data_IF_884219888242
#
_entry.id   IF_884219888242
#
_cell.length_a   1.000
_cell.length_b   1.000
_cell.length_c   1.000
_cell.angle_alpha   90.00
_cell.angle_beta   90.00
_cell.angle_gamma   90.00
#
_symmetry.space_group_name_H-M   'P 1'
#
loop_
_entity.id
_entity.type
_entity.pdbx_description
1 polymer ?
#
# COMPACT_ATOMS: atom_id res chain seq x y z
N UNK A 1 25.32 -2.31 1.35
CA UNK A 1 24.90 -2.36 2.09
C UNK A 1 24.38 -4.06 2.81
N UNK A 2 25.04 -4.55 3.79
CA UNK A 2 24.98 -5.49 4.57
C UNK A 2 23.82 -5.74 5.07
N UNK A 3 22.84 -6.58 4.40
CA UNK A 3 21.36 -6.94 5.24
C UNK A 3 21.84 -6.91 7.09
N UNK A 4 20.86 -5.93 7.57
CA UNK A 4 20.55 -6.10 9.17
C UNK A 4 20.37 -7.79 9.39
N UNK A 5 20.82 -8.16 10.78
CA UNK A 5 21.09 -9.70 11.20
C UNK A 5 19.83 -9.84 11.59
N UNK A 6 18.87 -10.71 11.62
CA UNK A 6 17.54 -11.19 12.40
C UNK A 6 17.55 -10.89 13.45
N UNK A 7 18.30 -10.61 14.43
CA UNK A 7 18.28 -10.42 15.48
C UNK A 7 17.71 -9.38 15.79
N UNK A 8 18.48 -8.31 15.30
CA UNK A 8 18.44 -6.55 15.25
C UNK A 8 16.60 -6.28 14.35
N UNK A 9 16.34 -6.95 13.44
CA UNK A 9 15.22 -7.18 12.80
C UNK A 9 13.44 -7.22 13.81
N UNK A 10 14.13 -7.84 14.83
CA UNK A 10 13.47 -8.57 15.80
C UNK A 10 12.95 -7.91 17.14
N UNK A 11 14.26 -7.27 17.45
CA UNK A 11 14.14 -6.38 18.67
C UNK A 11 13.06 -5.65 18.88
N UNK A 12 12.67 -4.38 17.71
CA UNK A 12 11.82 -3.84 17.99
C UNK A 12 10.38 -4.44 17.61
N UNK A 13 10.18 -4.91 16.62
CA UNK A 13 8.90 -5.50 16.83
C UNK A 13 8.35 -6.65 18.28
N UNK A 14 9.66 -7.07 18.32
CA UNK A 14 8.95 -7.39 19.55
C UNK A 14 8.87 -6.79 20.81
N UNK A 15 9.39 -5.99 21.04
CA UNK A 15 9.45 -5.03 22.03
C UNK A 15 8.32 -4.05 21.80
N UNK A 16 7.64 -3.71 20.60
CA UNK A 16 6.22 -2.90 20.35
C UNK A 16 5.20 -4.07 21.02
N UNK A 17 4.74 -5.53 20.11
CA UNK A 17 4.17 -5.91 20.94
C UNK A 17 4.04 -6.15 22.48
N UNK A 18 4.86 -6.76 23.31
CA UNK A 18 5.32 -6.75 24.67
C UNK A 18 4.64 -5.05 25.56
N UNK A 19 4.37 -4.10 24.38
CA UNK A 19 4.21 -2.87 24.92
C UNK A 19 2.79 -3.23 24.98
N UNK A 20 2.37 -3.02 23.44
CA UNK A 20 0.79 -3.28 23.06
C UNK A 20 0.05 -4.55 23.30
N UNK A 21 0.35 -5.29 23.88
CA UNK A 21 -0.51 -6.99 24.71
C UNK A 21 -0.96 -6.45 25.59
N UNK A 22 0.02 -5.31 26.67
CA UNK A 22 -1.30 -5.19 27.85
C UNK A 22 -2.30 -4.20 27.89
N UNK A 23 -2.06 -3.17 26.67
CA UNK A 23 -3.03 -2.18 26.36
C UNK A 23 -4.28 -2.68 25.09
N UNK A 24 -4.21 -4.15 25.29
CA UNK A 24 -5.44 -4.62 24.35
C UNK A 24 -5.13 -3.78 22.92
N UNK A 25 -3.99 -3.75 22.39
CA UNK A 25 -3.53 -3.16 21.14
C UNK A 25 -3.19 -4.12 20.34
N UNK A 26 -3.61 -4.72 18.85
CA UNK A 26 -3.10 -5.56 18.12
C UNK A 26 -2.00 -5.00 17.27
N UNK A 27 -1.16 -5.43 17.83
CA UNK A 27 0.18 -5.25 16.65
C UNK A 27 0.40 -5.87 16.07
N UNK A 28 0.42 -5.27 14.83
CA UNK A 28 0.70 -6.53 13.23
C UNK A 28 1.88 -6.02 12.54
N UNK A 29 2.25 -6.36 11.61
CA UNK A 29 3.49 -6.20 10.78
C UNK A 29 3.67 -6.61 9.54
N UNK A 30 3.77 -5.65 8.48
CA UNK A 30 3.81 -6.04 7.24
C UNK A 30 5.01 -6.31 6.47
N UNK A 31 5.71 -8.15 5.81
CA UNK A 31 6.28 -8.34 4.89
C UNK A 31 7.42 -8.87 5.44
N UNK A 32 7.83 -9.43 6.24
CA UNK A 32 8.72 -9.94 6.88
C UNK A 32 8.27 -11.35 7.83
N UNK A 33 8.25 -12.45 7.13
CA UNK A 33 7.48 -13.52 7.93
C UNK A 33 8.44 -14.74 8.61
N UNK A 34 9.95 -14.12 8.72
CA UNK A 34 11.17 -14.31 9.72
C UNK A 34 11.21 -13.74 10.76
N UNK A 35 10.77 -12.59 10.66
CA UNK A 35 10.36 -11.30 12.11
C UNK A 35 8.95 -12.03 12.69
N UNK A 36 8.24 -12.45 12.02
CA UNK A 36 6.99 -13.04 12.64
C UNK A 36 7.28 -14.91 13.34
N UNK A 37 7.83 -15.06 12.69
CA UNK A 37 8.29 -16.77 13.01
C UNK A 37 9.04 -16.73 14.49
N UNK A 38 10.27 -15.25 14.86
CA UNK A 38 10.36 -15.02 16.14
C UNK A 38 10.03 -14.26 17.51
N UNK A 39 8.98 -13.96 16.65
CA UNK A 39 8.27 -12.62 17.39
C UNK A 39 6.87 -12.94 17.40
N UNK A 40 6.41 -13.88 17.05
CA UNK A 40 5.32 -13.90 17.16
C UNK A 40 4.31 -12.55 16.36
N UNK A 41 4.60 -12.15 16.17
CA UNK A 41 3.36 -10.38 15.91
C UNK A 41 2.79 -11.07 14.42
N UNK A 42 1.71 -11.11 14.02
CA UNK A 42 1.20 -11.16 12.94
C UNK A 42 1.45 -10.44 12.22
N UNK A 43 1.06 -11.17 10.71
CA UNK A 43 1.51 -10.54 9.35
C UNK A 43 0.00 -9.78 9.24
N UNK A 44 -0.16 -8.88 9.11
CA UNK A 44 -0.87 -7.86 8.46
C UNK A 44 -1.13 -7.19 7.03
N UNK A 45 -3.01 -7.16 6.14
CA UNK A 45 -2.93 -7.07 5.40
C UNK A 45 -3.44 -5.47 5.09
N UNK A 46 -2.79 -4.65 4.60
CA UNK A 46 -2.73 -3.58 4.41
C UNK A 46 -3.87 -2.94 3.64
N UNK A 47 -4.64 -3.90 2.96
CA UNK A 47 -5.43 -3.32 1.78
C UNK A 47 -6.99 -4.75 2.20
N UNK A 48 -6.42 -5.69 2.84
CA UNK A 48 -7.65 -7.14 2.47
C UNK A 48 -9.07 -6.70 2.83
N UNK A 49 -9.40 -7.54 1.95
CA UNK A 49 -10.96 -7.36 1.69
C UNK A 49 -11.39 -7.93 3.32
N UNK A 50 -11.10 -8.52 4.41
CA UNK A 50 -11.75 -8.38 5.59
C UNK A 50 -11.91 -7.01 6.07
N UNK A 51 -11.02 -6.21 5.97
CA UNK A 51 -11.23 -4.62 6.10
C UNK A 51 -11.91 -3.82 5.68
N UNK A 52 -12.11 -4.22 4.28
CA UNK A 52 -13.47 -3.69 3.43
C UNK A 52 -14.48 -4.47 4.35
N UNK A 53 -14.80 -5.68 4.54
CA UNK A 53 -16.03 -5.72 5.18
C UNK A 53 -16.15 -5.53 6.54
N UNK A 54 -15.47 -5.43 6.82
CA UNK A 54 -15.43 -5.01 8.80
C UNK A 54 -16.39 -3.50 8.76
N UNK A 55 -16.11 -2.77 7.67
CA UNK A 55 -16.53 -1.17 7.31
C UNK A 55 -17.21 -1.41 7.07
N UNK A 56 -18.07 -2.50 5.92
CA UNK A 56 -19.14 -2.45 4.66
C UNK A 56 -19.38 -3.98 4.86
N UNK A 57 -20.16 -4.57 5.99
CA UNK A 57 -20.33 -5.78 6.24
C UNK A 57 -21.28 -6.42 5.19
N UNK A 58 -22.27 -6.18 4.23
CA UNK A 58 -22.32 -5.70 3.40
C UNK A 58 -21.59 -6.81 1.92
N UNK A 59 -20.58 -6.27 1.75
CA UNK A 59 -19.18 -6.78 1.00
C UNK A 59 -18.98 -7.89 1.11
N UNK A 60 -20.05 -8.83 2.44
CA UNK A 60 -19.45 -10.23 2.58
C UNK A 60 -19.90 -11.43 1.61
N UNK A 61 -20.65 -11.00 0.56
CA UNK A 61 -21.34 -11.81 -0.09
C UNK A 61 -20.74 -11.33 -1.61
N UNK A 62 -20.37 -10.05 -1.49
CA UNK A 62 -19.46 -10.10 -2.76
C UNK A 62 -18.50 -10.80 -3.21
N UNK A 63 -18.06 -10.70 -4.44
CA UNK A 63 -16.70 -11.39 -5.17
C UNK A 63 -15.55 -10.83 -4.15
N UNK A 64 -14.81 -11.42 -3.54
CA UNK A 64 -13.35 -11.79 -3.03
C UNK A 64 -12.12 -10.76 -4.10
N UNK A 65 -11.85 -10.07 -4.15
CA UNK A 65 -10.54 -9.58 -4.21
C UNK A 65 -9.46 -10.52 -4.54
N UNK A 66 -8.60 -10.60 -5.24
CA UNK A 66 -7.57 -11.73 -5.43
C UNK A 66 -6.49 -10.98 -4.57
N UNK A 67 -5.32 -11.91 -3.84
CA UNK A 67 -4.71 -11.64 -3.42
C UNK A 67 -3.31 -11.39 -4.30
N UNK A 68 -2.90 -10.37 -4.95
CA UNK A 68 -1.99 -9.86 -5.41
C UNK A 68 -1.24 -8.91 -4.88
N UNK A 69 0.24 -9.91 -3.91
CA UNK A 69 0.90 -8.65 -3.31
C UNK A 69 2.22 -8.32 -4.30
N UNK A 70 1.97 -7.15 -3.88
CA UNK A 70 3.04 -5.95 -4.78
C UNK A 70 4.56 -6.14 -4.38
N UNK A 71 4.97 -6.91 -3.08
CA UNK A 71 6.03 -7.44 -3.01
C UNK A 71 6.23 -8.86 -1.88
N UNK A 72 7.57 -9.06 -2.31
CA UNK A 72 7.23 -10.59 -1.46
C UNK A 72 7.13 -10.83 0.10
N UNK A 73 6.54 -12.13 0.17
CA UNK A 73 6.21 -11.73 2.10
C UNK A 73 4.71 -11.16 2.06
N UNK A 74 4.08 -9.90 1.31
CA UNK A 74 2.88 -9.60 1.13
C UNK A 74 1.70 -10.48 1.46
N UNK A 75 0.20 -9.91 1.74
CA UNK A 75 -0.84 -10.52 1.76
C UNK A 75 -1.76 -10.03 1.21
N UNK A 76 -1.40 -8.10 1.13
CA UNK A 76 -2.55 -7.69 0.24
C UNK A 76 -3.09 -7.92 -0.94
N UNK A 77 -4.53 -7.67 -0.59
CA UNK A 77 -5.27 -8.15 -1.98
C UNK A 77 -5.01 -6.38 -3.31
N UNK A 78 -5.64 -7.10 -4.45
CA UNK A 78 -4.82 -6.44 -5.57
C UNK A 78 -5.22 -5.77 -5.42
N UNK A 79 -3.97 -4.40 -5.62
CA UNK A 79 -4.54 -2.47 -5.82
C UNK A 79 -4.40 -2.61 -6.91
N UNK A 80 -4.99 -1.70 -7.63
CA UNK A 80 -5.27 -0.22 -8.56
C UNK A 80 -4.76 0.61 -8.59
N UNK A 81 -4.02 1.21 -9.54
CA UNK A 81 -3.75 2.77 -9.29
C UNK A 81 -5.01 3.58 -9.85
N UNK A 82 -5.30 4.35 -8.99
CA UNK A 82 -6.69 5.47 -9.03
C UNK A 82 -6.48 6.78 -9.80
N UNK A 83 -4.36 7.01 -10.02
CA UNK A 83 -4.05 7.95 -10.40
C UNK A 83 -3.35 8.20 -11.57
N UNK A 84 -2.56 9.18 -11.71
CA UNK A 84 -1.19 9.00 -12.93
C UNK A 84 -0.34 10.32 -12.63
N UNK A 85 0.66 9.70 -12.11
CA UNK A 85 1.79 10.87 -11.85
C UNK A 85 1.86 11.72 -13.06
N UNK A 86 2.34 13.01 -12.87
CA UNK A 86 2.64 13.62 -14.14
C UNK A 86 1.45 14.52 -14.45
N UNK A 87 0.19 14.66 -13.69
CA UNK A 87 -1.01 15.00 -14.46
C UNK A 87 -1.47 16.23 -13.75
N UNK A 88 -0.68 16.43 -12.54
CA UNK A 88 -1.06 17.80 -11.78
C UNK A 88 -0.83 19.13 -12.07
N UNK A 89 -1.35 20.04 -12.22
CA UNK A 89 -1.25 21.40 -13.15
C UNK A 89 -0.70 22.33 -11.53
N UNK A 90 -1.13 22.16 -10.47
CA UNK A 90 -0.73 22.94 -9.34
C UNK A 90 0.53 23.43 -9.37
N UNK A 91 1.97 22.82 -10.07
CA UNK A 91 3.03 23.10 -9.47
C UNK A 91 3.96 23.62 -8.39
N UNK A 92 3.19 22.80 -7.48
CA UNK A 92 4.15 22.40 -6.08
C UNK A 92 5.62 22.38 -5.73
N UNK A 93 6.32 22.89 -5.11
CA UNK A 93 7.20 22.82 -5.22
C UNK A 93 8.20 21.29 -4.57
N UNK A 94 7.11 21.08 -3.39
CA UNK A 94 7.53 19.56 -2.94
C UNK A 94 6.29 18.41 -3.67
N UNK A 95 5.92 18.33 -4.95
CA UNK A 95 5.09 17.42 -5.65
C UNK A 95 6.24 15.98 -5.79
N UNK A 96 5.26 15.21 -4.46
CA UNK A 96 5.22 13.54 -4.83
C UNK A 96 4.64 13.09 -6.40
N UNK A 97 3.78 13.87 -6.65
CA UNK A 97 2.95 13.02 -7.77
C UNK A 97 3.01 13.75 -9.11
N UNK A 98 3.96 14.89 -9.13
CA UNK A 98 4.64 15.38 -10.44
C UNK A 98 5.53 15.74 -10.26
N UNK A 99 6.90 15.22 -11.29
CA UNK A 99 8.32 15.84 -10.82
C UNK A 99 8.65 16.64 -12.50
N UNK A 100 7.57 16.75 -13.53
CA UNK A 100 7.58 18.08 -14.51
C UNK A 100 6.15 18.95 -14.39
N UNK A 101 6.16 20.20 -14.38
CA UNK A 101 4.92 20.90 -14.28
C UNK A 101 4.85 20.64 -15.87
N UNK A 102 5.60 21.21 -16.68
CA UNK A 102 5.52 20.85 -18.52
C UNK A 102 5.35 19.76 -18.68
N UNK A 103 5.17 18.41 -18.63
CA UNK A 103 4.81 17.54 -18.32
C UNK A 103 3.30 16.92 -18.38
N UNK A 104 2.93 17.72 -16.85
CA UNK A 104 1.45 17.97 -16.61
C UNK A 104 0.74 18.80 -17.67
N UNK A 105 1.65 19.81 -18.02
CA UNK A 105 1.02 20.73 -19.10
C UNK A 105 0.12 19.70 -19.89
N UNK A 106 1.30 19.05 -21.10
CA UNK A 106 1.25 18.64 -22.06
C UNK A 106 0.36 17.35 -21.95
N UNK A 107 0.11 16.27 -20.69
CA UNK A 107 -0.85 15.48 -20.50
C UNK A 107 -1.77 16.22 -19.99
N UNK A 108 -2.51 17.20 -19.51
CA UNK A 108 -3.56 18.23 -19.65
C UNK A 108 -4.08 18.26 -20.31
N UNK A 109 -3.27 19.04 -21.67
CA UNK A 109 -3.89 19.58 -23.29
C UNK A 109 -4.26 18.38 -23.96
N UNK A 110 -3.91 16.96 -23.23
CA UNK A 110 -4.53 15.68 -24.31
C UNK A 110 -5.67 15.19 -23.46
N UNK A 111 -6.03 15.41 -22.69
CA UNK A 111 -6.83 15.31 -21.52
C UNK A 111 -8.16 14.82 -22.42
N UNK A 112 -8.83 14.01 -22.34
CA UNK A 112 -9.94 13.63 -23.09
C UNK A 112 -11.08 14.05 -21.98
N UNK A 113 -12.18 14.29 -21.71
CA UNK A 113 -13.44 14.45 -20.25
C UNK A 113 -14.12 12.97 -20.56
N UNK A 114 -14.30 12.62 -22.03
CA UNK A 114 -14.75 11.95 -22.24
C UNK A 114 -14.50 10.45 -22.47
N UNK A 115 -12.89 10.09 -21.85
CA UNK A 115 -12.32 9.21 -21.80
C UNK A 115 -12.78 8.16 -20.55
N UNK A 116 -12.70 6.83 -20.53
CA UNK A 116 -13.23 6.49 -19.21
C UNK A 116 -11.91 6.50 -18.19
N UNK A 117 -10.94 6.72 -18.86
CA UNK A 117 -9.63 6.61 -17.58
C UNK A 117 -9.19 8.05 -17.44
N UNK A 118 -9.00 8.94 -16.68
CA UNK A 118 -8.18 9.93 -16.70
C UNK A 118 -6.87 10.75 -17.24
N UNK A 119 -6.36 9.60 -17.89
CA UNK A 119 -4.97 9.51 -18.47
C UNK A 119 -4.80 8.24 -19.48
N UNK A 120 -4.11 8.09 -20.72
CA UNK A 120 -4.38 7.37 -21.08
C UNK A 120 -2.60 7.08 -20.71
N UNK A 121 -2.74 5.12 -20.49
CA UNK A 121 -1.51 4.74 -20.43
C UNK A 121 -0.18 4.90 -21.62
N UNK A 122 0.17 5.58 -21.97
CA UNK A 122 1.59 5.62 -22.49
C UNK A 122 2.75 4.54 -22.06
N UNK A 123 2.19 3.13 -22.66
CA UNK A 123 3.35 1.77 -22.36
C UNK A 123 4.61 2.36 -22.25
N UNK A 124 4.60 1.98 -20.53
CA UNK A 124 6.03 2.16 -20.15
C UNK A 124 7.03 0.86 -20.61
#
# INVERSE_FOLDING_TARGET
>A
MTPMSLAVRTDLPGRLRAIAEPAGIPFTRCCSPEVSARTGCPATRCNAWSWAVRVYPELARSRWLKTRPGREGCECSEEFDIGFYDTCMLGCRYSYGSCSLERARVLHARHDPAAPLFSSPERR
#
